data_IF_343769922100
#
_entry.id   IF_343769922100
#
_cell.length_a   1.000
_cell.length_b   1.000
_cell.length_c   1.000
_cell.angle_alpha   90.00
_cell.angle_beta   90.00
_cell.angle_gamma   90.00
#
_symmetry.space_group_name_H-M   'P 1'
#
loop_
_entity.id
_entity.type
_entity.pdbx_description
1 polymer ?
#
# COMPACT_ATOMS: atom_id res chain seq x y z
N UNK A 1 10.84 2.97 12.81
CA UNK A 1 10.23 2.24 11.64
C UNK A 1 11.53 2.32 10.93
N UNK A 2 11.98 0.92 10.42
CA UNK A 2 12.81 1.05 9.46
C UNK A 2 12.30 0.31 7.96
N UNK A 3 11.56 0.81 6.89
CA UNK A 3 11.04 0.17 6.06
C UNK A 3 10.88 1.00 4.41
N UNK A 4 12.51 1.17 3.64
CA UNK A 4 12.23 1.39 2.72
C UNK A 4 11.13 0.95 1.98
N UNK A 5 11.08 2.23 0.23
CA UNK A 5 10.52 1.33 -0.65
C UNK A 5 11.02 0.29 -1.44
N UNK A 6 10.02 -0.68 -1.26
CA UNK A 6 10.84 -1.90 -1.94
C UNK A 6 9.77 -2.25 -3.28
N UNK A 7 10.60 -2.77 -4.32
CA UNK A 7 9.80 -2.98 -5.66
C UNK A 7 9.57 -3.96 -5.55
N UNK A 8 8.51 -4.55 -5.79
CA UNK A 8 8.24 -6.23 -6.01
C UNK A 8 8.16 -6.34 -7.55
N UNK A 9 8.94 -7.53 -8.39
CA UNK A 9 9.25 -7.49 -9.75
C UNK A 9 8.70 -9.18 -9.63
N UNK A 10 8.02 -10.15 -8.94
CA UNK A 10 7.31 -11.22 -9.45
C UNK A 10 5.99 -11.38 -10.34
N UNK A 11 5.14 -12.60 -10.57
CA UNK A 11 3.87 -12.60 -11.16
C UNK A 11 3.07 -11.83 -9.93
N UNK A 12 1.55 -11.90 -10.17
CA UNK A 12 0.31 -11.99 -9.59
C UNK A 12 0.62 -13.11 -8.54
N UNK A 13 0.58 -14.00 -9.03
CA UNK A 13 0.55 -15.59 -8.00
C UNK A 13 1.84 -15.54 -7.20
N UNK A 14 2.91 -14.85 -7.63
CA UNK A 14 3.86 -14.52 -6.30
C UNK A 14 3.88 -13.82 -5.57
N UNK A 15 3.10 -12.96 -5.94
CA UNK A 15 2.49 -11.59 -5.03
C UNK A 15 1.57 -11.96 -4.10
N UNK A 16 0.67 -13.09 -4.59
CA UNK A 16 -0.31 -13.73 -3.60
C UNK A 16 0.41 -14.37 -2.64
N UNK A 17 1.38 -15.70 -2.92
CA UNK A 17 1.63 -16.13 -2.28
C UNK A 17 3.31 -15.61 -1.27
N UNK A 18 3.80 -14.46 -1.78
CA UNK A 18 4.27 -13.43 -0.46
C UNK A 18 3.24 -13.30 0.60
N UNK A 19 2.23 -12.15 -0.11
CA UNK A 19 1.21 -11.85 1.18
C UNK A 19 0.63 -13.21 2.16
N UNK A 20 0.51 -14.15 2.03
CA UNK A 20 -0.08 -15.54 2.14
C UNK A 20 1.13 -16.02 3.21
N UNK A 21 2.31 -15.88 2.57
CA UNK A 21 3.41 -16.56 3.76
C UNK A 21 4.13 -15.79 4.68
N UNK A 22 3.08 -14.29 4.77
CA UNK A 22 3.69 -13.36 5.90
C UNK A 22 2.19 -13.49 7.06
N UNK A 23 1.54 -14.37 6.95
CA UNK A 23 0.40 -14.93 7.91
C UNK A 23 0.80 -15.90 8.60
N UNK A 24 1.20 -15.39 10.33
CA UNK A 24 1.37 -16.44 11.22
C UNK A 24 -0.23 -17.29 11.84
N UNK A 25 -1.34 -16.32 11.44
CA UNK A 25 -2.18 -17.23 12.12
C UNK A 25 -3.37 -17.22 11.27
N UNK A 26 -4.36 -18.41 11.07
CA UNK A 26 -5.78 -18.13 10.37
C UNK A 26 -6.54 -16.89 10.50
N UNK A 27 -6.50 -16.60 11.47
CA UNK A 27 -7.12 -15.68 12.55
C UNK A 27 -7.34 -14.47 12.07
N UNK A 28 -5.90 -14.44 10.98
CA UNK A 28 -5.74 -12.82 10.84
C UNK A 28 -6.77 -12.61 9.55
N UNK A 29 -7.27 -13.44 9.01
CA UNK A 29 -8.44 -13.38 8.33
C UNK A 29 -10.34 -13.50 8.41
N UNK A 30 -10.20 -13.88 9.68
CA UNK A 30 -11.74 -14.44 9.96
C UNK A 30 -12.49 -13.59 10.79
N UNK A 31 -12.31 -12.30 10.74
CA UNK A 31 -13.40 -11.31 10.55
C UNK A 31 -14.46 -10.78 9.37
N UNK A 32 -13.44 -11.64 8.39
CA UNK A 32 -15.13 -11.34 7.16
C UNK A 32 -14.74 -11.92 6.17
N UNK A 33 -15.50 -12.44 5.26
CA UNK A 33 -15.07 -14.02 4.00
C UNK A 33 -14.06 -12.69 2.68
N UNK A 34 -13.66 -11.52 3.17
CA UNK A 34 -12.84 -10.76 2.27
C UNK A 34 -11.27 -10.72 2.23
N UNK A 35 -10.55 -10.72 1.66
CA UNK A 35 -9.33 -11.22 1.50
C UNK A 35 -7.98 -9.86 2.63
N UNK A 36 -8.71 -9.27 3.22
CA UNK A 36 -8.39 -8.18 3.96
C UNK A 36 -7.69 -7.20 2.61
N UNK A 37 -7.73 -7.43 1.44
CA UNK A 37 -6.84 -6.74 0.55
C UNK A 37 -7.75 -5.84 0.02
N UNK A 38 -7.71 -4.64 0.63
CA UNK A 38 -8.07 -3.56 0.32
C UNK A 38 -7.49 -2.11 -1.01
N UNK A 39 -7.89 -2.41 -2.09
CA UNK A 39 -7.97 -1.71 -3.08
C UNK A 39 -8.57 -0.19 -3.40
N UNK A 40 -7.91 0.69 -3.61
CA UNK A 40 -8.21 2.35 -4.17
C UNK A 40 -7.98 2.78 -4.93
N UNK A 41 -7.77 3.42 -5.68
CA UNK A 41 -8.06 4.48 -7.02
C UNK A 41 -8.45 6.03 -6.47
N UNK A 42 -7.10 6.37 -7.28
CA UNK A 42 -6.85 8.17 -6.70
C UNK A 42 -6.84 8.78 -8.06
N UNK A 43 -6.96 9.91 -7.87
CA UNK A 43 -7.37 11.08 -8.38
C UNK A 43 -6.00 11.93 -8.53
N UNK A 44 -5.59 12.91 -9.49
CA UNK A 44 -4.50 13.80 -8.83
C UNK A 44 -4.53 15.04 -8.29
N UNK A 45 -5.87 15.17 -7.48
CA UNK A 45 -6.40 15.81 -5.96
C UNK A 45 -5.83 15.38 -4.93
N UNK A 46 -5.56 13.45 -5.15
CA UNK A 46 -5.73 12.77 -3.59
C UNK A 46 -6.46 12.58 -3.13
N UNK A 47 -8.08 12.34 -4.18
CA UNK A 47 -9.18 12.10 -3.84
C UNK A 47 -9.13 10.71 -4.11
N UNK A 48 -9.85 10.18 -3.32
CA UNK A 48 -10.16 8.08 -3.53
C UNK A 48 -11.36 8.15 -4.51
N UNK A 49 -11.25 8.04 -5.85
CA UNK A 49 -12.44 7.75 -6.58
C UNK A 49 -13.05 6.43 -6.94
N UNK A 50 -12.86 5.37 -6.00
CA UNK A 50 -13.35 4.20 -5.80
C UNK A 50 -12.44 3.20 -4.36
N UNK A 51 -13.31 3.11 -3.59
CA UNK A 51 -12.49 1.82 -2.61
C UNK A 51 -13.50 0.66 -2.43
N UNK A 52 -12.36 -0.52 -2.44
CA UNK A 52 -13.34 -1.81 -2.55
C UNK A 52 -12.48 -2.87 -2.31
N UNK A 53 -12.65 -4.10 -1.93
CA UNK A 53 -12.16 -5.11 -1.57
C UNK A 53 -11.62 -6.19 -2.55
N UNK A 54 -10.10 -6.48 -3.07
CA UNK A 54 -9.93 -7.20 -3.88
C UNK A 54 -10.19 -8.92 -3.33
N UNK A 55 -10.55 -9.53 -4.31
CA UNK A 55 -10.27 -11.36 -3.77
C UNK A 55 -9.08 -11.60 -4.48
N UNK A 56 -8.99 -12.67 -4.12
CA UNK A 56 -7.13 -13.23 -4.38
C UNK A 56 -7.00 -12.92 -5.94
N UNK A 57 -7.93 -13.31 -6.78
CA UNK A 57 -7.60 -13.29 -8.43
C UNK A 57 -7.82 -11.68 -8.86
N UNK A 58 -8.32 -11.16 -8.54
CA UNK A 58 -8.34 -10.16 -8.76
C UNK A 58 -7.02 -9.53 -8.35
N UNK A 59 -6.66 -9.30 -6.99
CA UNK A 59 -5.02 -8.89 -7.02
C UNK A 59 -4.03 -9.12 -7.56
N UNK A 60 -4.06 -10.91 -7.71
CA UNK A 60 -3.28 -11.21 -8.84
C UNK A 60 -3.24 -10.58 -9.69
N UNK A 61 -4.04 -10.16 -10.57
CA UNK A 61 -4.36 -9.55 -11.60
C UNK A 61 -4.20 -8.41 -12.03
N UNK A 62 -4.17 -7.81 -10.63
CA UNK A 62 -3.51 -6.02 -10.51
C UNK A 62 -2.05 -5.85 -10.80
N UNK A 63 -1.49 -6.78 -9.54
CA UNK A 63 0.15 -7.25 -10.02
C UNK A 63 0.69 -7.67 -11.07
N UNK A 64 -0.13 -8.52 -12.36
CA UNK A 64 0.00 -8.68 -13.41
C UNK A 64 -0.54 -7.30 -14.12
N UNK A 65 -1.31 -5.95 -14.02
CA UNK A 65 -1.38 -5.27 -15.03
C UNK A 65 -2.72 -5.17 -15.68
N UNK A 66 -3.45 -5.74 -14.69
CA UNK A 66 -5.23 -5.95 -15.22
C UNK A 66 -5.64 -5.21 -14.46
N UNK A 67 -6.54 -4.06 -14.70
CA UNK A 67 -6.91 -3.44 -13.91
C UNK A 67 -8.68 -3.89 -13.26
N UNK A 68 -8.47 -3.88 -12.05
CA UNK A 68 -9.61 -5.24 -11.42
C UNK A 68 -10.87 -4.13 -11.70
N UNK A 69 -11.13 -2.86 -12.06
CA UNK A 69 -12.31 -2.42 -11.62
C UNK A 69 -12.70 -2.37 -13.41
N UNK A 70 -12.21 -2.56 -14.84
CA UNK A 70 -12.39 -2.22 -16.11
C UNK A 70 -12.10 -3.45 -16.84
N UNK A 71 -11.01 -4.24 -16.23
CA UNK A 71 -10.52 -5.28 -16.84
C UNK A 71 -9.53 -5.16 -17.75
N UNK A 72 -9.07 -4.17 -18.16
CA UNK A 72 -7.74 -3.41 -19.43
C UNK A 72 -6.53 -3.73 -19.01
N UNK A 73 -5.69 -4.10 -19.64
CA UNK A 73 -4.22 -4.28 -19.81
C UNK A 73 -3.31 -2.92 -19.42
N UNK A 74 -2.95 -2.16 -18.30
CA UNK A 74 -2.50 -1.84 -18.40
C UNK A 74 -0.82 -1.09 -18.93
N UNK A 75 -0.46 -2.08 -19.47
CA UNK A 75 0.77 -2.32 -20.02
C UNK A 75 1.52 -3.74 -19.85
N UNK A 76 2.40 -4.17 -21.08
CA UNK A 76 2.99 -5.33 -20.74
C UNK A 76 4.42 -5.25 -19.84
N UNK A 77 4.49 -5.97 -19.06
CA UNK A 77 5.95 -6.17 -18.27
C UNK A 77 6.82 -6.57 -18.68
N UNK A 78 7.99 -6.08 -18.19
CA UNK A 78 9.24 -6.67 -19.25
C UNK A 78 9.73 -7.63 -18.50
N UNK A 79 9.77 -9.08 -18.69
CA UNK A 79 10.80 -10.51 -18.02
C UNK A 79 11.82 -10.11 -17.75
N UNK A 80 12.35 -10.45 -16.72
CA UNK A 80 14.01 -10.90 -16.17
C UNK A 80 14.62 -10.68 -17.38
N UNK A 81 15.73 -10.79 -17.76
CA UNK A 81 16.52 -10.98 -18.77
C UNK A 81 18.39 -11.37 -17.93
N UNK A 82 19.52 -11.77 -18.76
CA UNK A 82 20.47 -11.90 -18.31
C UNK A 82 20.78 -10.81 -17.29
N UNK A 83 20.87 -9.51 -17.56
CA UNK A 83 21.21 -8.54 -17.27
C UNK A 83 20.75 -7.55 -16.68
N UNK A 84 18.90 -7.46 -17.45
CA UNK A 84 17.77 -6.61 -16.51
C UNK A 84 17.09 -7.40 -15.45
N UNK A 85 17.05 -6.15 -14.25
CA UNK A 85 15.65 -7.08 -13.66
C UNK A 85 14.66 -6.99 -14.53
N UNK A 86 13.38 -7.51 -13.94
CA UNK A 86 12.17 -7.30 -14.46
C UNK A 86 11.05 -6.22 -14.22
N UNK A 87 9.92 -5.45 -14.58
CA UNK A 87 9.85 -4.61 -14.44
C UNK A 87 9.30 -4.56 -13.14
N UNK A 88 8.82 -4.00 -12.38
CA UNK A 88 8.43 -3.90 -10.94
C UNK A 88 7.07 -3.83 -11.48
N UNK A 89 6.37 -4.27 -10.27
CA UNK A 89 4.54 -4.45 -10.58
C UNK A 89 4.17 -3.00 -9.29
N UNK A 90 4.57 -3.24 -8.12
CA UNK A 90 3.95 -2.03 -7.33
C UNK A 90 5.71 -1.71 -6.38
N UNK A 91 5.41 -0.81 -5.60
CA UNK A 91 6.63 -0.26 -5.05
C UNK A 91 5.89 -0.39 -3.55
N UNK A 92 6.26 -1.50 -2.42
CA UNK A 92 5.55 -1.72 -1.36
C UNK A 92 6.90 -0.57 -0.51
N UNK A 93 5.31 -0.20 0.66
CA UNK A 93 5.98 0.39 2.33
C UNK A 93 4.98 0.05 3.22
N UNK A 94 5.46 -0.16 4.53
CA UNK A 94 5.12 -0.49 5.34
C UNK A 94 4.66 0.45 6.83
N UNK A 95 3.27 0.78 6.64
CA UNK A 95 3.20 1.84 7.75
C UNK A 95 3.17 0.79 9.05
N UNK A 96 3.69 1.13 10.08
CA UNK A 96 4.21 0.16 11.15
C UNK A 96 3.18 0.98 12.52
N UNK A 97 2.60 0.52 13.55
CA UNK A 97 2.32 0.46 14.92
C UNK A 97 3.00 0.85 15.81
N UNK A 98 3.54 1.35 16.81
CA UNK A 98 4.62 1.16 17.62
C UNK A 98 4.37 0.27 18.33
N UNK A 99 5.35 -0.72 18.88
CA UNK A 99 5.06 -2.41 19.28
C UNK A 99 4.58 -2.11 20.45
N UNK A 100 4.68 -0.96 21.33
CA UNK A 100 4.00 -1.33 22.49
C UNK A 100 2.46 -1.32 22.45
N UNK A 101 1.94 -0.35 21.39
CA UNK A 101 0.63 -0.22 20.77
C UNK A 101 -0.01 -1.28 20.31
N UNK A 102 0.57 -2.15 19.60
CA UNK A 102 0.77 -3.70 18.85
C UNK A 102 0.43 -4.74 20.17
N UNK A 103 1.43 -4.46 21.32
CA UNK A 103 0.95 -5.23 22.70
C UNK A 103 -0.06 -4.33 23.09
N UNK A 104 -0.76 -3.55 23.48
CA UNK A 104 -1.52 -3.53 24.23
C UNK A 104 -2.78 -3.68 23.15
N UNK A 105 -3.20 -3.49 21.97
CA UNK A 105 -4.07 -3.68 21.32
C UNK A 105 -4.65 -5.40 21.20
N UNK A 106 -3.65 -6.33 21.57
CA UNK A 106 -3.41 -7.75 21.47
C UNK A 106 -4.22 -7.99 22.90
N UNK A 107 -3.98 -7.40 24.16
CA UNK A 107 -4.87 -7.32 25.21
C UNK A 107 -6.05 -6.62 25.37
N UNK A 108 -6.38 -5.73 24.88
CA UNK A 108 -7.40 -4.71 25.12
C UNK A 108 -8.09 -4.42 23.64
N UNK A 109 -9.53 -4.85 23.53
CA UNK A 109 -10.12 -4.78 22.48
C UNK A 109 -10.43 -3.16 21.87
N UNK A 110 -10.53 -2.82 22.01
CA UNK A 110 -11.28 -0.78 22.83
C UNK A 110 -9.40 -0.27 21.85
N UNK A 111 -8.36 -0.63 22.32
CA UNK A 111 -7.27 -0.32 21.66
C UNK A 111 -7.06 -0.84 20.51
N UNK A 112 -6.77 -2.02 20.36
CA UNK A 112 -7.12 -2.49 18.69
C UNK A 112 -8.17 -1.92 17.97
N UNK A 113 -9.65 -2.04 18.58
CA UNK A 113 -10.24 -1.40 17.38
C UNK A 113 -9.61 0.51 17.00
N UNK A 114 -9.56 1.29 18.43
CA UNK A 114 -8.92 2.44 17.94
C UNK A 114 -7.32 2.46 17.05
N UNK A 115 -6.78 1.49 17.44
CA UNK A 115 -5.43 1.63 16.12
C UNK A 115 -6.00 0.79 15.25
N UNK A 116 -6.55 0.15 14.97
CA UNK A 116 -6.60 -0.35 13.45
C UNK A 116 -7.42 0.78 12.72
N UNK A 117 -8.59 1.65 13.69
CA UNK A 117 -8.97 2.85 12.80
C UNK A 117 -7.93 4.05 12.20
N UNK A 118 -6.85 4.06 13.24
CA UNK A 118 -6.19 5.09 13.13
C UNK A 118 -4.92 5.25 11.92
N UNK A 119 -4.49 3.25 11.97
CA UNK A 119 -3.91 3.21 10.74
C UNK A 119 -4.46 3.25 9.56
N UNK A 120 -6.06 2.50 9.17
CA UNK A 120 -6.77 2.86 8.04
C UNK A 120 -6.66 4.69 8.27
N UNK A 121 -6.54 5.61 8.39
CA UNK A 121 -6.73 7.10 8.57
C UNK A 121 -5.09 7.41 7.85
N UNK A 122 -3.78 6.92 8.25
CA UNK A 122 -2.89 6.83 8.30
C UNK A 122 -2.54 6.64 6.74
N UNK A 123 -3.56 5.18 6.31
CA UNK A 123 -2.73 4.82 4.73
C UNK A 123 -4.06 5.72 4.08
N UNK A 124 -4.91 6.50 4.19
CA UNK A 124 -6.05 7.05 3.79
C UNK A 124 -5.14 8.49 3.60
N UNK A 125 -4.60 9.00 4.54
CA UNK A 125 -3.52 10.34 4.30
C UNK A 125 -2.72 10.62 3.55
N UNK A 126 -1.65 8.74 3.84
CA UNK A 126 -0.48 8.71 3.02
C UNK A 126 -0.98 8.94 1.24
N UNK A 127 -2.49 7.72 0.96
CA UNK A 127 -3.02 7.66 -0.20
C UNK A 127 -3.15 9.33 -1.07
N UNK A 128 -3.82 9.98 0.26
CA UNK A 128 -3.91 11.31 -0.44
C UNK A 128 -2.60 11.99 -1.00
N UNK A 129 -1.41 11.78 -0.02
CA UNK A 129 -0.30 12.56 -0.30
C UNK A 129 0.11 11.95 -2.20
N UNK A 130 0.47 10.45 -1.95
CA UNK A 130 0.67 9.79 -3.23
C UNK A 130 -0.27 10.26 -4.75
N UNK A 131 -1.30 10.37 -4.23
CA UNK A 131 -2.02 11.18 -5.62
C UNK A 131 -1.67 12.15 -6.03
N UNK A 132 -1.85 13.56 -4.83
CA UNK A 132 -1.29 14.80 -5.45
C UNK A 132 0.34 14.83 -5.68
N UNK A 133 1.18 14.19 -5.31
CA UNK A 133 2.64 14.12 -5.28
C UNK A 133 3.88 13.48 -6.50
N UNK A 134 2.95 12.29 -6.68
CA UNK A 134 3.11 11.37 -7.86
C UNK A 134 3.39 11.89 -9.14
N UNK A 135 4.48 11.20 -9.75
CA UNK A 135 4.60 11.85 -11.35
C UNK A 135 4.84 10.84 -12.10
N UNK A 136 5.06 11.02 -13.52
CA UNK A 136 5.71 9.94 -14.17
C UNK A 136 6.68 10.85 -15.01
N UNK A 137 6.66 10.06 -15.93
CA UNK A 137 7.63 10.99 -17.34
C UNK A 137 7.49 10.25 -18.76
N UNK A 138 7.01 11.84 -19.69
CA UNK A 138 6.27 11.53 -20.79
C UNK A 138 8.10 12.11 -21.98
N UNK A 139 7.54 11.57 -23.17
CA UNK A 139 8.39 12.22 -24.14
C UNK A 139 9.30 10.96 -24.51
N UNK A 140 10.72 11.20 -25.28
CA UNK A 140 11.79 10.06 -25.49
C UNK A 140 12.72 10.01 -24.85
N UNK A 141 13.11 9.38 -25.18
CA UNK A 141 14.58 8.86 -23.94
C UNK A 141 15.57 9.91 -24.24
N UNK A 142 15.73 10.61 -23.15
CA UNK A 142 16.24 11.80 -22.70
C UNK A 142 16.24 13.24 -23.10
N UNK A 143 15.07 13.20 -23.50
CA UNK A 143 13.98 14.46 -23.81
C UNK A 143 12.85 14.27 -22.94
N UNK A 144 13.46 13.59 -21.28
CA UNK A 144 11.55 13.17 -20.92
C UNK A 144 11.24 14.10 -19.92
N UNK A 145 10.04 14.94 -19.90
CA UNK A 145 9.52 15.58 -18.89
C UNK A 145 8.44 15.07 -17.88
N UNK A 146 8.71 15.69 -16.64
CA UNK A 146 8.06 14.51 -15.43
C UNK A 146 6.91 15.80 -15.42
N UNK A 147 5.61 14.89 -14.92
CA UNK A 147 4.73 15.09 -15.35
C UNK A 147 3.40 14.69 -14.20
N UNK A 148 2.41 15.40 -13.70
CA UNK A 148 1.35 14.73 -12.44
C UNK A 148 0.88 13.51 -12.71
N UNK A 149 0.73 12.68 -12.33
CA UNK A 149 -0.56 11.62 -12.37
C UNK A 149 -1.64 12.05 -11.99
N UNK A 150 -2.49 11.43 -13.65
CA UNK A 150 -4.02 12.07 -13.14
C UNK A 150 -4.87 11.02 -12.29
N UNK A 151 -4.21 9.60 -12.97
CA UNK A 151 -4.51 8.45 -12.10
C UNK A 151 -4.02 7.75 -11.08
N UNK A 152 -3.99 6.67 -10.14
CA UNK A 152 -3.45 5.51 -9.60
C UNK A 152 -4.21 4.96 -8.81
N UNK A 153 -3.54 3.46 -8.32
CA UNK A 153 -4.23 2.62 -7.54
C UNK A 153 -2.98 2.51 -6.37
N UNK A 154 -3.50 1.93 -5.03
CA UNK A 154 -3.04 1.84 -4.06
C UNK A 154 -3.65 1.09 -3.37
N UNK A 155 -2.88 -0.64 -2.76
CA UNK A 155 -3.99 -1.40 -2.24
C UNK A 155 -2.92 -1.47 -0.65
N UNK A 156 -3.83 -1.86 0.40
CA UNK A 156 -3.55 -2.17 1.75
C UNK A 156 -3.63 -3.19 2.10
N UNK A 157 -2.74 -3.81 2.96
CA UNK A 157 -3.52 -4.94 3.43
C UNK A 157 -2.68 -5.46 5.00
N UNK A 158 -3.85 -5.03 5.64
CA UNK A 158 -3.42 -4.94 7.19
C UNK A 158 -3.02 -6.05 8.01
N UNK A 159 -1.90 -6.09 8.84
CA UNK A 159 -1.66 -7.56 9.52
C UNK A 159 -1.75 -7.17 10.95
N UNK A 160 -2.20 -8.15 11.59
CA UNK A 160 -1.86 -8.26 13.31
C UNK A 160 -0.66 -8.88 14.05
N UNK A 161 -0.17 -9.38 12.94
CA UNK A 161 0.89 -10.31 13.74
C UNK A 161 2.51 -10.22 13.15
N UNK A 162 3.30 -10.08 13.57
CA UNK A 162 4.69 -10.76 12.95
C UNK A 162 4.50 -12.11 12.28
N UNK A 163 5.87 -12.56 11.28
CA UNK A 163 6.00 -13.95 11.10
C UNK A 163 6.47 -15.05 12.02
N UNK A 164 6.67 -14.36 13.07
CA UNK A 164 6.97 -15.26 14.18
C UNK A 164 5.65 -15.36 15.50
N UNK A 165 4.51 -14.58 14.93
CA UNK A 165 3.14 -14.55 16.12
C UNK A 165 3.23 -13.79 16.98
N UNK A 166 4.30 -12.83 16.83
CA UNK A 166 4.35 -11.70 17.93
C UNK A 166 3.80 -10.42 17.39
N UNK A 167 2.70 -9.78 18.98
CA UNK A 167 1.49 -8.80 18.31
C UNK A 167 2.52 -7.79 17.66
N UNK A 168 2.12 -7.76 16.12
CA UNK A 168 2.85 -6.41 15.52
C UNK A 168 1.84 -5.83 14.33
N UNK A 169 1.09 -4.86 14.76
CA UNK A 169 -0.22 -3.92 14.14
C UNK A 169 0.45 -3.44 13.23
N UNK A 170 0.62 -3.93 11.55
CA UNK A 170 1.42 -2.78 10.44
C UNK A 170 0.56 -3.01 9.06
N UNK A 171 0.30 -2.18 8.14
CA UNK A 171 -0.24 -2.72 6.82
C UNK A 171 0.91 -2.60 5.89
N UNK A 172 0.88 -3.35 5.13
CA UNK A 172 1.25 -3.10 3.88
C UNK A 172 0.77 -2.54 2.70
N UNK A 173 1.74 -1.31 2.44
CA UNK A 173 0.83 -0.25 1.44
C UNK A 173 1.71 -0.96 0.04
N UNK A 174 1.28 -1.16 -1.15
CA UNK A 174 1.28 -1.29 -2.21
C UNK A 174 1.20 -0.24 -3.45
N UNK A 175 1.72 0.09 -3.41
CA UNK A 175 1.49 1.33 -5.09
C UNK A 175 2.18 0.84 -6.41
N UNK A 176 1.06 1.00 -7.28
CA UNK A 176 1.04 0.25 -8.60
C UNK A 176 2.23 0.99 -9.27
N UNK A 177 2.84 0.04 -9.86
CA UNK A 177 3.76 0.87 -10.52
C UNK A 177 3.45 0.91 -12.39
N UNK A 178 2.36 1.54 -12.50
CA UNK A 178 0.83 1.73 -13.34
C UNK A 178 0.22 2.91 -13.20
N UNK A 179 0.11 3.98 -14.02
CA UNK A 179 -0.31 5.23 -13.77
C UNK A 179 -0.51 5.50 -15.13
N UNK A 180 -1.87 6.33 -14.94
CA UNK A 180 -2.60 7.24 -16.11
C UNK A 180 -1.78 8.37 -15.62
N UNK A 181 -1.81 8.66 -16.95
CA UNK A 181 -1.38 10.43 -17.40
C UNK A 181 -0.84 10.79 -18.99
N UNK A 182 -0.95 11.73 -19.63
CA UNK A 182 -1.13 12.19 -20.56
C UNK A 182 -1.91 11.02 -22.01
N UNK A 183 -3.20 10.61 -21.11
CA UNK A 183 -3.87 9.88 -22.27
C UNK A 183 -3.81 8.19 -22.03
N UNK A 184 -2.84 7.42 -21.64
CA UNK A 184 -2.38 6.42 -21.85
C UNK A 184 -2.16 5.98 -20.30
N UNK A 185 -1.88 4.48 -19.93
CA UNK A 185 -0.91 4.10 -18.60
C UNK A 185 0.19 4.34 -18.90
N UNK A 186 1.53 4.74 -17.81
CA UNK A 186 2.70 4.82 -17.80
C UNK A 186 3.08 4.30 -16.55
N UNK A 187 4.23 4.67 -16.98
CA UNK A 187 5.09 4.00 -15.85
C UNK A 187 5.58 5.03 -14.52
N UNK A 188 5.08 4.89 -12.89
CA UNK A 188 5.41 5.74 -11.94
C UNK A 188 7.07 6.19 -12.18
N UNK A 189 7.16 7.23 -11.95
CA UNK A 189 8.35 7.28 -11.27
C UNK A 189 8.92 6.92 -10.46
N UNK A 190 9.57 5.37 -9.93
CA UNK A 190 9.83 5.14 -8.84
C UNK A 190 11.05 6.14 -8.26
N UNK A 191 11.75 6.56 -8.87
CA UNK A 191 12.77 7.46 -8.32
C UNK A 191 12.28 8.51 -7.75
N UNK A 192 11.29 9.09 -8.13
CA UNK A 192 10.51 10.26 -7.18
C UNK A 192 10.05 9.62 -6.18
N UNK A 193 9.11 8.62 -6.36
CA UNK A 193 8.47 8.27 -5.22
C UNK A 193 9.54 7.69 -3.65
N UNK A 194 10.58 7.19 -4.27
CA UNK A 194 11.66 6.35 -3.10
C UNK A 194 12.57 8.01 -2.36
N UNK A 195 12.32 9.27 -3.15
CA UNK A 195 12.66 10.28 -2.25
C UNK A 195 11.62 11.11 -1.55
N UNK A 196 10.24 10.68 -1.60
CA UNK A 196 9.23 11.04 -1.21
C UNK A 196 9.15 10.18 0.56
N UNK A 197 9.82 8.86 0.35
CA UNK A 197 9.83 8.08 1.60
C UNK A 197 9.44 8.79 2.89
N UNK A 198 10.64 9.41 3.35
CA UNK A 198 10.69 10.17 4.42
C UNK A 198 9.64 11.26 4.93
N UNK A 199 8.64 11.96 3.37
CA UNK A 199 7.84 12.50 4.14
C UNK A 199 6.44 11.31 4.49
N UNK A 200 6.31 10.39 3.38
CA UNK A 200 5.34 9.78 3.38
C UNK A 200 5.31 8.91 5.11
N UNK A 201 6.50 8.60 5.59
CA UNK A 201 6.65 7.70 6.89
C UNK A 201 6.75 8.57 7.87
N UNK A 202 6.54 10.18 7.95
CA UNK A 202 6.39 11.20 8.69
C UNK A 202 4.92 11.31 8.68
N UNK A 203 4.25 11.54 7.96
CA UNK A 203 2.27 11.27 7.52
C UNK A 203 2.04 10.40 9.13
N UNK A 204 2.13 9.08 8.27
CA UNK A 204 1.78 7.96 8.81
C UNK A 204 2.49 7.59 10.22
N UNK A 205 3.60 8.21 10.78
CA UNK A 205 3.50 8.48 12.18
C UNK A 205 3.03 9.50 13.17
N UNK A 206 2.84 10.44 12.12
CA UNK A 206 2.24 11.44 12.65
C UNK A 206 0.53 11.26 13.08
N UNK A 207 -0.55 10.83 11.70
CA UNK A 207 -1.27 10.67 11.94
C UNK A 207 -2.14 9.70 13.09
N UNK A 208 -1.64 8.81 13.41
CA UNK A 208 -1.26 7.68 14.24
C UNK A 208 -1.38 8.06 15.49
N UNK A 209 -0.27 8.88 15.66
CA UNK A 209 0.34 9.69 17.14
C UNK A 209 -0.78 10.90 17.38
N UNK A 210 -1.39 11.31 16.39
CA UNK A 210 -3.02 12.26 16.61
C UNK A 210 -3.94 11.88 16.76
N UNK A 211 -4.07 10.54 16.61
CA UNK A 211 -5.45 9.86 16.81
C UNK A 211 -6.52 10.35 18.38
N UNK A 212 -7.68 10.70 17.78
CA UNK A 212 -7.69 11.23 19.28
C UNK A 212 -8.39 10.40 20.34
N UNK A 213 -9.69 8.72 18.94
CA UNK A 213 -10.10 8.22 19.70
C UNK A 213 -8.59 7.05 20.19
N UNK A 214 -7.73 6.53 19.53
CA UNK A 214 -6.75 6.20 20.41
C UNK A 214 -5.81 6.67 20.89
N UNK A 215 -5.69 7.72 21.50
CA UNK A 215 -5.26 8.60 22.84
C UNK A 215 -6.29 8.51 23.69
N UNK A 216 -7.21 8.37 23.80
CA UNK A 216 -9.06 8.32 24.61
C UNK A 216 -8.51 7.08 25.38
N UNK A 217 -8.30 5.79 24.29
CA UNK A 217 -8.68 4.59 25.06
C UNK A 217 -7.21 3.96 25.65
N UNK A 218 -6.04 4.68 25.25
CA UNK A 218 -4.80 4.34 26.24
C UNK A 218 -4.38 5.53 27.60
N UNK A 219 -5.10 6.06 27.59
CA UNK A 219 -5.52 7.33 28.48
C UNK A 219 -6.20 6.43 29.94
N UNK A 220 -6.92 5.39 29.74
CA UNK A 220 -8.29 5.33 30.51
C UNK A 220 -6.99 3.47 31.37
N UNK A 221 -6.11 3.43 31.11
CA UNK A 221 -5.72 2.07 31.17
C UNK A 221 -4.24 2.07 31.97
N UNK A 222 -3.63 3.64 32.31
CA UNK A 222 -2.41 3.75 32.47
C UNK A 222 -3.05 4.27 34.25
#
# INVERSE_FOLDING_TARGET
MHGGVIPFRGTGADALRYVESDRSRADDYYLGDATGISYTTLDASGEAMNRRVLDSAEYAGWVDWINPDTGEKMGTPRKAGDVRRGSPRFAEMVINAPKSLSVAAALHPEVSEALDAAQQDALSEIQRWLGQHSVTRVGPRGKQEIVPVEHMQVVGITHRTSRAGDPHRHIHMQVGARVWAAGRWRALDTAALFKQQGAIRALGTAVIAASPELAAVTRQDG
#
